data_IF_726220335153
#
_entry.id   IF_726220335153
#
_cell.length_a   1.000
_cell.length_b   1.000
_cell.length_c   1.000
_cell.angle_alpha   90.00
_cell.angle_beta   90.00
_cell.angle_gamma   90.00
#
_symmetry.space_group_name_H-M   'P 1'
#
loop_
_entity.id
_entity.type
_entity.pdbx_description
1 polymer ?
#
# COMPACT_ATOMS: atom_id res chain seq x y z
N UNK A 1 22.25 -20.96 25.09
CA UNK A 1 22.70 -20.01 24.13
C UNK A 1 21.72 -20.33 23.29
N UNK A 2 20.49 -19.76 23.32
CA UNK A 2 18.92 -19.78 22.12
C UNK A 2 19.41 -19.01 20.96
N UNK A 3 19.12 -20.16 20.03
CA UNK A 3 18.88 -19.48 18.24
C UNK A 3 18.59 -18.18 18.72
N UNK A 4 19.22 -17.17 17.98
CA UNK A 4 18.86 -16.04 17.72
C UNK A 4 17.97 -16.04 16.23
N UNK A 5 16.56 -16.09 16.86
CA UNK A 5 15.55 -16.23 15.75
C UNK A 5 15.57 -14.49 15.61
N UNK A 6 16.54 -14.60 14.50
CA UNK A 6 16.26 -13.41 12.84
C UNK A 6 15.12 -13.95 12.36
N UNK A 7 14.03 -13.09 13.15
CA UNK A 7 12.89 -14.13 12.25
C UNK A 7 12.17 -12.83 11.60
N UNK A 8 12.31 -13.86 10.23
CA UNK A 8 12.03 -13.72 9.03
C UNK A 8 10.47 -13.34 8.75
N UNK A 9 9.66 -13.47 9.83
CA UNK A 9 8.36 -13.47 10.21
C UNK A 9 7.89 -11.35 10.35
N UNK A 10 7.53 -10.92 9.13
CA UNK A 10 6.47 -9.39 9.05
C UNK A 10 5.66 -9.74 10.46
N UNK A 11 5.92 -9.11 11.29
CA UNK A 11 4.62 -8.93 12.04
C UNK A 11 3.36 -8.40 11.35
N UNK A 12 2.62 -9.60 11.83
CA UNK A 12 1.30 -8.85 10.93
C UNK A 12 -0.01 -8.76 12.31
N UNK A 13 -0.71 -7.56 11.88
CA UNK A 13 -1.27 -6.94 13.21
C UNK A 13 -2.55 -8.02 13.03
N UNK A 14 -3.19 -8.69 14.31
CA UNK A 14 -4.04 -9.50 14.49
C UNK A 14 -5.70 -9.31 14.06
N UNK A 15 -5.27 -7.79 14.38
CA UNK A 15 -6.32 -6.64 14.20
C UNK A 15 -6.97 -6.77 12.89
N UNK A 16 -6.18 -6.37 11.66
CA UNK A 16 -6.47 -5.53 10.37
C UNK A 16 -5.81 -6.78 9.58
N UNK A 17 -5.05 -8.31 9.58
CA UNK A 17 -4.55 -8.47 8.52
C UNK A 17 -3.44 -8.11 8.08
N UNK A 18 -2.60 -7.24 8.19
CA UNK A 18 -1.46 -6.09 7.30
C UNK A 18 -0.01 -5.93 8.13
N UNK A 19 0.48 -6.17 7.37
CA UNK A 19 2.17 -5.77 7.78
C UNK A 19 2.69 -4.25 9.44
N UNK A 20 3.12 -5.03 10.06
CA UNK A 20 3.47 -4.11 11.24
C UNK A 20 4.53 -3.99 11.23
N UNK A 21 5.50 -3.07 11.49
CA UNK A 21 6.98 -2.54 10.98
C UNK A 21 7.98 -2.73 10.26
N UNK A 22 8.17 -2.09 9.57
CA UNK A 22 9.15 -1.86 8.38
C UNK A 22 10.50 -1.88 8.80
N UNK A 23 11.01 -3.01 8.76
CA UNK A 23 12.41 -3.20 8.51
C UNK A 23 12.94 -3.34 7.39
N UNK A 24 13.74 -2.39 6.76
CA UNK A 24 14.31 -2.33 5.51
C UNK A 24 14.67 -3.62 4.88
N UNK A 25 14.94 -4.58 5.74
CA UNK A 25 15.10 -6.35 5.08
C UNK A 25 13.75 -6.97 4.80
N UNK A 26 12.68 -6.65 5.33
CA UNK A 26 11.33 -6.94 4.44
C UNK A 26 10.93 -6.28 3.44
N UNK A 27 11.38 -5.42 3.02
CA UNK A 27 10.72 -4.33 2.20
C UNK A 27 9.84 -5.08 0.63
N UNK A 28 11.17 -6.30 -0.20
CA UNK A 28 10.20 -6.71 -1.07
C UNK A 28 9.34 -7.24 -1.37
N UNK A 29 9.01 -8.08 0.20
CA UNK A 29 7.57 -8.58 0.20
C UNK A 29 6.91 -8.01 0.98
N UNK A 30 6.61 -6.47 1.63
CA UNK A 30 6.10 -5.55 2.24
C UNK A 30 5.15 -4.66 1.09
N UNK A 31 6.74 -4.76 -0.49
CA UNK A 31 6.22 -4.05 -1.54
C UNK A 31 5.05 -5.14 -2.63
N UNK A 32 5.66 -6.18 -2.39
CA UNK A 32 4.40 -6.92 -2.89
C UNK A 32 3.00 -7.07 -2.50
N UNK A 33 3.05 -6.67 -0.83
CA UNK A 33 1.55 -7.00 -0.48
C UNK A 33 1.03 -5.68 -0.77
N UNK A 34 1.58 -4.95 -0.86
CA UNK A 34 1.30 -3.19 -1.34
C UNK A 34 0.33 -3.53 -2.47
N UNK A 35 1.66 -4.02 -3.71
CA UNK A 35 0.83 -4.26 -4.71
C UNK A 35 -0.18 -5.05 -5.04
N UNK A 36 -0.34 -6.27 -4.72
CA UNK A 36 -1.73 -6.78 -4.16
C UNK A 36 -2.72 -6.16 -4.01
N UNK A 37 -3.01 -5.34 -2.64
CA UNK A 37 -3.67 -4.80 -2.17
C UNK A 37 -4.36 -3.57 -3.33
N UNK A 38 -3.36 -2.75 -3.73
CA UNK A 38 -3.65 -1.80 -4.66
C UNK A 38 -4.23 -2.29 -6.07
N UNK A 39 -4.28 -3.82 -6.36
CA UNK A 39 -4.76 -4.30 -7.61
C UNK A 39 -6.43 -4.67 -7.51
N UNK A 40 -6.44 -5.00 -5.93
CA UNK A 40 -7.48 -5.09 -5.72
C UNK A 40 -8.71 -3.97 -5.10
N UNK A 41 -8.28 -3.12 -4.87
CA UNK A 41 -8.75 -1.66 -5.20
C UNK A 41 -8.93 -1.07 -6.42
N UNK A 42 -8.48 -1.27 -7.33
CA UNK A 42 -8.01 -0.78 -8.56
C UNK A 42 -7.53 0.63 -8.95
N UNK A 43 -6.69 0.57 -7.99
CA UNK A 43 -5.71 1.63 -7.94
C UNK A 43 -4.45 1.44 -8.17
N UNK A 44 -4.21 0.41 -8.81
CA UNK A 44 -2.65 0.19 -8.79
C UNK A 44 -1.61 0.87 -10.15
N UNK A 45 -2.45 1.54 -10.74
CA UNK A 45 -1.79 2.33 -12.13
C UNK A 45 -1.89 3.98 -11.35
N UNK A 46 -2.53 4.47 -10.57
CA UNK A 46 -2.21 6.03 -10.09
C UNK A 46 -0.83 5.64 -8.75
N UNK A 47 -1.36 4.54 -7.78
CA UNK A 47 -0.09 4.54 -6.71
C UNK A 47 1.35 3.74 -7.48
N UNK A 48 1.63 3.28 -8.64
CA UNK A 48 2.71 3.19 -9.28
C UNK A 48 3.15 4.98 -10.00
N UNK A 49 2.21 5.57 -10.38
CA UNK A 49 2.80 6.79 -11.12
C UNK A 49 2.31 6.68 -12.48
N UNK A 50 2.25 5.36 -12.91
CA UNK A 50 1.75 5.12 -14.53
C UNK A 50 0.15 6.28 -14.70
N UNK A 51 -0.33 6.40 -14.09
CA UNK A 51 -1.57 7.36 -14.24
C UNK A 51 -1.54 8.61 -13.29
N UNK A 52 -1.22 10.16 -13.62
CA UNK A 52 -0.63 11.02 -13.31
C UNK A 52 -1.76 12.24 -13.37
N UNK A 53 -1.53 12.92 -12.75
CA UNK A 53 -2.78 14.23 -12.90
C UNK A 53 -2.78 14.85 -13.78
N UNK A 54 -3.79 15.15 -14.72
CA UNK A 54 -3.84 15.89 -15.88
C UNK A 54 -4.19 17.54 -15.50
N UNK A 55 -3.32 18.60 -15.67
CA UNK A 55 -3.53 19.80 -16.11
C UNK A 55 -5.60 20.30 -16.28
N UNK A 56 -5.68 19.53 -17.40
CA UNK A 56 -6.78 19.64 -18.35
C UNK A 56 -7.91 18.78 -18.20
N UNK A 57 -8.10 18.24 -17.54
CA UNK A 57 -9.40 17.58 -17.01
C UNK A 57 -10.27 18.34 -16.16
N UNK A 58 -11.42 17.91 -16.55
CA UNK A 58 -12.67 18.08 -15.93
C UNK A 58 -13.04 18.10 -14.65
N UNK A 59 -13.49 19.05 -13.63
CA UNK A 59 -13.80 18.70 -12.65
C UNK A 59 -14.63 17.16 -11.69
N UNK A 60 -15.08 16.57 -12.71
CA UNK A 60 -15.76 14.94 -12.40
C UNK A 60 -14.38 14.06 -12.29
N UNK A 61 -13.22 14.00 -13.78
CA UNK A 61 -12.14 13.09 -13.22
C UNK A 61 -11.40 14.04 -12.39
N UNK A 62 -10.87 15.15 -12.13
CA UNK A 62 -10.47 15.66 -10.68
C UNK A 62 -10.88 14.92 -9.65
N UNK A 63 -12.34 14.79 -9.52
CA UNK A 63 -12.74 14.30 -8.33
C UNK A 63 -12.93 12.83 -8.04
N UNK A 64 -12.59 11.99 -9.76
CA UNK A 64 -12.15 10.42 -9.68
C UNK A 64 -10.71 10.30 -8.94
N UNK A 65 -9.79 11.10 -9.47
CA UNK A 65 -8.66 11.26 -9.05
C UNK A 65 -8.31 11.54 -7.56
N UNK A 66 -8.93 12.09 -7.06
CA UNK A 66 -8.88 12.94 -5.38
C UNK A 66 -9.47 11.43 -4.38
N UNK A 67 -10.99 10.74 -4.84
CA UNK A 67 -11.25 9.70 -4.25
C UNK A 67 -10.22 8.32 -4.83
N UNK A 68 -9.62 8.13 -5.94
CA UNK A 68 -8.53 7.25 -6.10
C UNK A 68 -7.32 7.56 -4.69
N UNK A 69 -6.83 8.85 -4.73
CA UNK A 69 -6.13 9.01 -4.44
C UNK A 69 -6.22 8.88 -2.40
N UNK A 70 -7.56 9.07 -2.09
CA UNK A 70 -8.04 8.56 -0.28
C UNK A 70 -8.10 7.27 -0.80
N UNK A 71 -8.30 6.48 -1.69
CA UNK A 71 -8.17 5.42 -1.36
C UNK A 71 -7.01 4.18 -1.45
N UNK A 72 -5.93 5.22 -1.72
CA UNK A 72 -4.46 4.70 -2.08
C UNK A 72 -3.99 4.95 -0.44
N UNK A 73 -4.59 6.50 0.12
CA UNK A 73 -4.07 6.66 1.63
C UNK A 73 -4.78 5.46 2.23
N UNK A 74 -6.25 5.29 2.47
CA UNK A 74 -7.01 3.99 3.17
C UNK A 74 -6.04 2.78 3.31
N UNK A 75 -5.61 2.22 1.86
CA UNK A 75 -5.03 1.29 1.66
C UNK A 75 -3.61 0.61 2.23
N UNK A 76 -2.79 2.00 2.54
CA UNK A 76 -1.58 2.63 3.22
C UNK A 76 -2.22 2.55 5.05
N UNK A 77 -2.67 3.26 5.51
CA UNK A 77 -3.28 3.79 6.66
C UNK A 77 -4.02 2.76 7.35
N UNK A 78 -4.62 2.12 6.68
CA UNK A 78 -5.63 0.59 7.37
C UNK A 78 -4.48 -0.32 7.79
N UNK A 79 -3.09 0.28 7.01
CA UNK A 79 -2.06 -1.44 6.90
C UNK A 79 -1.33 -1.04 8.28
N UNK A 80 -1.53 -0.11 9.35
CA UNK A 80 -1.04 0.27 10.33
C UNK A 80 -1.99 -0.10 11.29
#
# INVERSE_FOLDING_TARGET
>A
MSPNKSSWEVEVSEKTGRPVRWSGQNWPYYRRLMELAFHKEDVFRFATGAMVRDPNWNQQQVAAWDDNQRTIQRVIFASV
#
